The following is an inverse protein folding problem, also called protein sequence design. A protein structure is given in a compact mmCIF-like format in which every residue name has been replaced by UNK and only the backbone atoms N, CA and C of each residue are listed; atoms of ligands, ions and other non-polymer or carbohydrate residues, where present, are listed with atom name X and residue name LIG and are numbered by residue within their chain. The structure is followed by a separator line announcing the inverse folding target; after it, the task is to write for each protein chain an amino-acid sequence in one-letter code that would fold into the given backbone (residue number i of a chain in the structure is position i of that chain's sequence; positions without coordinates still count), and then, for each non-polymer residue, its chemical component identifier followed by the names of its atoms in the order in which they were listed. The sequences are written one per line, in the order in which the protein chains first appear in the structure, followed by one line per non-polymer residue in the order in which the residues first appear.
data_IF_217277247432
#
_entry.id   IF_217277247432
#
_cell.length_a   1.000
_cell.length_b   1.000
_cell.length_c   1.000
_cell.angle_alpha   90.00
_cell.angle_beta   90.00
_cell.angle_gamma   90.00
#
_symmetry.space_group_name_H-M   'P 1'
#
loop_
_entity.id
_entity.type
_entity.pdbx_description
1 polymer ?
#
# COMPACT_ATOMS: atom_id res chain seq x y z
N UNK A 1 3.26 -21.24 17.37
CA UNK A 1 3.26 -20.42 16.03
C UNK A 1 2.81 -20.75 14.66
N UNK A 2 1.69 -20.18 14.46
CA UNK A 2 0.57 -20.24 13.22
C UNK A 2 0.38 -19.40 11.91
N UNK A 3 1.23 -18.45 12.75
CA UNK A 3 1.51 -17.03 11.43
C UNK A 3 1.91 -17.39 10.09
N UNK A 4 2.91 -18.08 10.08
CA UNK A 4 3.65 -17.97 8.44
C UNK A 4 2.07 -19.36 8.32
N UNK A 5 1.34 -20.14 8.24
CA UNK A 5 0.27 -20.56 7.97
C UNK A 5 -0.85 -19.45 7.77
N UNK A 6 -1.23 -18.82 8.62
CA UNK A 6 -2.19 -17.90 7.88
C UNK A 6 -1.43 -16.98 7.35
N UNK A 7 -0.91 -16.77 7.44
CA UNK A 7 -0.13 -15.70 6.32
C UNK A 7 -0.74 -16.38 4.58
N UNK A 8 -0.17 -17.88 4.86
CA UNK A 8 -0.18 -18.39 3.42
C UNK A 8 -1.58 -18.67 2.93
N UNK A 9 -2.42 -18.53 4.13
CA UNK A 9 -4.35 -19.12 3.82
C UNK A 9 -4.03 -17.48 3.42
N UNK A 10 -3.79 -16.26 3.91
CA UNK A 10 -4.34 -15.00 3.45
C UNK A 10 -4.13 -14.84 2.09
N UNK A 11 -2.78 -15.27 1.78
CA UNK A 11 -2.42 -14.87 0.30
C UNK A 11 -3.30 -15.76 -0.60
N UNK A 12 -3.24 -17.37 0.31
CA UNK A 12 -4.04 -18.06 -1.33
C UNK A 12 -5.47 -17.39 -1.58
N UNK A 13 -5.94 -17.20 -0.59
CA UNK A 13 -7.60 -16.60 -0.46
C UNK A 13 -7.35 -15.56 -0.86
N UNK A 14 -6.58 -14.48 -1.23
CA UNK A 14 -6.65 -13.24 -1.53
C UNK A 14 -6.47 -13.16 -2.89
N UNK A 15 -5.25 -14.60 -3.41
CA UNK A 15 -5.12 -14.36 -4.86
C UNK A 15 -6.26 -15.39 -5.63
N UNK A 16 -6.93 -16.35 -5.13
CA UNK A 16 -7.94 -17.22 -5.46
C UNK A 16 -9.26 -16.51 -5.40
N UNK A 17 -9.58 -15.66 -4.55
CA UNK A 17 -10.89 -14.95 -4.69
C UNK A 17 -11.17 -13.47 -5.78
N UNK A 18 -9.73 -13.13 -5.98
CA UNK A 18 -9.29 -11.69 -6.67
C UNK A 18 -8.42 -11.92 -8.10
N UNK A 19 -8.50 -13.38 -8.42
CA UNK A 19 -7.61 -13.75 -9.35
C UNK A 19 -6.23 -12.64 -9.46
N UNK A 20 -6.22 -12.58 -7.97
CA UNK A 20 -4.66 -11.12 -8.35
C UNK A 20 -3.42 -11.12 -9.17
N UNK A 21 -3.74 -10.48 -10.30
CA UNK A 21 -2.41 -10.40 -11.16
C UNK A 21 -1.03 -8.85 -10.53
N UNK A 22 0.22 -9.18 -10.54
CA UNK A 22 1.27 -8.29 -10.62
C UNK A 22 1.83 -7.80 -11.29
N UNK A 23 1.44 -7.08 -11.68
CA UNK A 23 2.35 -6.55 -12.97
C UNK A 23 3.08 -5.42 -12.80
N UNK A 24 5.04 -6.30 -13.14
CA UNK A 24 5.71 -5.39 -12.78
C UNK A 24 6.60 -4.45 -13.85
N UNK A 25 5.70 -2.97 -14.31
CA UNK A 25 6.04 -2.59 -15.46
C UNK A 25 7.31 -1.28 -15.28
N UNK A 26 7.69 -0.97 -14.18
CA UNK A 26 8.78 0.22 -14.29
C UNK A 26 10.05 -0.37 -13.35
N UNK A 27 10.01 -1.58 -12.47
CA UNK A 27 10.86 -2.28 -12.03
C UNK A 27 10.25 -3.48 -11.49
N UNK A 28 11.86 -4.78 -11.73
CA UNK A 28 11.17 -5.95 -10.81
C UNK A 28 11.39 -6.22 -9.51
N UNK A 29 10.81 -7.00 -8.79
CA UNK A 29 10.46 -7.28 -7.30
C UNK A 29 12.28 -8.09 -6.62
N UNK A 30 12.83 -6.81 -6.74
CA UNK A 30 14.13 -6.81 -6.37
C UNK A 30 14.53 -6.78 -4.70
N UNK A 31 15.59 -7.33 -3.72
CA UNK A 31 15.42 -7.21 -2.55
C UNK A 31 15.91 -5.90 -2.02
N UNK A 32 15.99 -4.83 -2.11
CA UNK A 32 16.10 -3.51 -1.86
C UNK A 32 14.18 -2.97 -1.52
N UNK A 33 15.06 -2.19 -0.11
CA UNK A 33 14.02 -1.72 0.59
C UNK A 33 13.06 -0.19 -0.39
N UNK A 34 11.86 -0.70 -0.14
CA UNK A 34 10.94 -0.03 -1.20
C UNK A 34 9.56 0.94 0.06
N UNK A 35 9.25 2.08 -0.52
CA UNK A 35 8.23 2.60 0.06
C UNK A 35 7.26 2.42 -1.17
N UNK A 36 6.47 1.64 -0.88
CA UNK A 36 5.22 1.18 -2.08
C UNK A 36 3.89 2.47 -1.26
N UNK A 37 3.73 2.98 -2.45
CA UNK A 37 2.65 3.83 -2.62
C UNK A 37 1.40 3.99 -3.16
N UNK A 38 0.52 3.90 -3.32
CA UNK A 38 -0.84 3.35 -4.03
C UNK A 38 -2.33 4.15 -3.73
N UNK A 39 -2.79 4.05 -4.72
CA UNK A 39 -4.21 4.52 -4.65
C UNK A 39 -5.12 3.23 -3.51
N UNK A 40 -6.26 4.17 -2.82
CA UNK A 40 -6.73 3.73 -1.69
C UNK A 40 -8.05 3.57 -1.97
N UNK A 41 -8.82 2.42 -2.27
CA UNK A 41 -10.29 2.17 -2.41
C UNK A 41 -11.14 1.51 -1.16
N UNK A 42 -10.32 0.47 -0.68
CA UNK A 42 -10.76 -0.62 0.44
C UNK A 42 -9.87 -1.13 1.33
N UNK A 43 -10.88 -1.61 2.01
CA UNK A 43 -9.29 -1.98 3.70
C UNK A 43 -9.02 -3.40 3.03
N UNK A 44 -9.37 -4.06 1.77
CA UNK A 44 -8.38 -4.91 1.88
C UNK A 44 -7.10 -4.76 0.62
N UNK A 45 -6.93 -3.46 0.26
CA UNK A 45 -6.40 -2.61 -0.99
C UNK A 45 -4.54 -2.71 -0.40
N UNK A 46 -4.49 -3.24 1.09
CA UNK A 46 -3.11 -3.83 1.31
C UNK A 46 -3.19 -5.25 1.53
N UNK A 47 -3.97 -5.45 1.56
CA UNK A 47 -3.79 -6.95 1.81
C UNK A 47 -3.69 -7.79 0.06
N UNK A 48 -3.96 -7.15 -0.39
CA UNK A 48 -4.08 -7.51 -2.17
C UNK A 48 -2.88 -7.15 -2.38
N UNK A 49 -1.66 -5.84 -2.39
CA UNK A 49 -0.71 -5.56 -2.47
C UNK A 49 0.72 -6.66 -1.67
N UNK A 50 0.62 -6.51 -0.31
CA UNK A 50 1.01 -7.49 0.10
C UNK A 50 1.12 -8.94 -0.07
N UNK A 51 -0.43 -9.36 -0.52
CA UNK A 51 -0.16 -10.51 -0.84
C UNK A 51 0.60 -10.82 -2.88
N UNK A 52 0.31 -9.89 -3.41
CA UNK A 52 1.06 -9.73 -4.82
C UNK A 52 2.66 -9.39 -5.08
N UNK A 53 3.26 -9.17 -3.49
CA UNK A 53 4.42 -9.34 -3.34
C UNK A 53 5.33 -10.74 -3.45
N UNK A 54 6.18 -10.81 -3.66
CA UNK A 54 6.81 -12.35 -3.94
C UNK A 54 7.02 -12.32 -2.29
N UNK A 55 7.37 -13.75 -1.93
CA UNK A 55 7.15 -13.96 -0.04
C UNK A 55 8.64 -13.74 0.20
N UNK A 56 9.97 -13.87 0.22
CA UNK A 56 10.80 -12.84 0.60
C UNK A 56 10.44 -11.58 0.46
N UNK A 57 9.86 -10.70 -0.06
CA UNK A 57 9.69 -9.13 -0.17
C UNK A 57 8.70 -8.83 0.92
N UNK A 58 7.70 -10.17 0.85
CA UNK A 58 6.48 -9.88 1.58
C UNK A 58 6.65 -10.02 2.87
N UNK A 59 7.74 -10.69 3.95
CA UNK A 59 7.71 -11.27 5.01
C UNK A 59 8.87 -9.82 5.94
N UNK A 60 9.56 -8.45 4.49
CA UNK A 60 10.18 -7.27 4.77
C UNK A 60 9.41 -6.45 4.95
N UNK A 61 8.26 -6.42 4.60
CA UNK A 61 7.42 -5.24 4.20
C UNK A 61 5.90 -5.26 4.78
N UNK A 62 6.20 -4.42 5.76
CA UNK A 62 5.02 -3.58 6.39
C UNK A 62 3.71 -2.73 6.34
N UNK A 63 2.58 -2.95 6.45
CA UNK A 63 1.59 -1.68 5.71
C UNK A 63 1.41 -0.95 6.79
N UNK A 64 1.01 0.23 6.83
CA UNK A 64 1.01 1.08 7.32
C UNK A 64 -0.65 1.33 7.68
N UNK A 65 -1.22 1.41 8.69
CA UNK A 65 -2.64 1.47 9.05
C UNK A 65 -2.75 2.54 10.36
N UNK A 66 -4.67 2.67 10.13
CA UNK A 66 -4.58 3.62 11.08
C UNK A 66 -5.24 2.59 12.63
N UNK A 67 -4.56 3.00 13.95
CA UNK A 67 -4.57 2.22 14.44
C UNK A 67 -6.17 1.74 15.45
N UNK A 68 -7.12 2.89 15.12
CA UNK A 68 -8.52 3.23 15.88
C UNK A 68 -8.86 2.03 14.76
N UNK A 69 -9.25 1.55 13.56
CA UNK A 69 -9.62 0.43 13.04
C UNK A 69 -8.80 -0.83 13.94
N UNK A 70 -7.58 -1.07 13.12
CA UNK A 70 -7.16 -2.48 13.64
C UNK A 70 -6.91 -2.92 15.12
N UNK A 71 -7.24 -1.95 16.13
CA UNK A 71 -6.81 -2.24 17.45
C UNK A 71 -8.86 -2.68 17.81
N UNK A 72 -9.20 -2.11 16.88
CA UNK A 72 -10.83 -2.10 17.11
C UNK A 72 -11.29 -4.07 17.65
N UNK A 73 -10.74 -4.82 17.23
CA UNK A 73 -11.44 -6.19 17.94
C UNK A 73 -9.94 -6.67 17.69
N UNK A 74 -9.97 -7.94 18.63
CA UNK A 74 -9.26 -8.84 18.90
C UNK A 74 -8.25 -9.89 17.54
N UNK A 75 -9.48 -10.06 16.11
CA UNK A 75 -8.77 -10.76 15.07
C UNK A 75 -8.22 -9.57 14.58
N UNK A 76 -8.72 -8.60 14.14
CA UNK A 76 -7.66 -7.58 13.76
C UNK A 76 -6.60 -6.83 14.22
N UNK A 77 -6.64 -7.09 15.52
CA UNK A 77 -5.27 -6.66 16.08
C UNK A 77 -3.99 -7.82 16.00
N UNK A 78 -4.73 -9.59 16.11
CA UNK A 78 -3.65 -10.37 15.92
C UNK A 78 -3.43 -10.22 14.24
N UNK A 79 -4.28 -10.15 13.21
CA UNK A 79 -3.77 -9.79 12.15
C UNK A 79 -2.44 -8.70 12.17
N UNK A 80 -2.85 -7.61 12.30
CA UNK A 80 -1.72 -6.39 11.99
C UNK A 80 -0.58 -6.79 12.89
N UNK A 81 -0.69 -7.13 13.89
CA UNK A 81 0.58 -7.17 14.94
C UNK A 81 1.81 -8.87 14.62
N UNK A 82 0.47 -9.85 14.45
CA UNK A 82 1.13 -10.92 14.61
C UNK A 82 1.74 -11.38 12.89
N UNK A 83 0.71 -10.75 11.99
CA UNK A 83 0.52 -11.61 10.42
C UNK A 83 1.10 -10.48 9.65
N UNK A 84 0.65 -9.52 9.70
CA UNK A 84 1.33 -8.38 8.91
C UNK A 84 2.78 -7.69 9.18
N UNK A 85 2.60 -7.92 10.64
CA UNK A 85 3.90 -6.89 11.18
C UNK A 85 3.54 -5.44 10.73
N UNK A 86 2.37 -4.67 10.84
CA UNK A 86 2.56 -3.82 10.27
C UNK A 86 2.09 -2.65 11.50
N UNK A 87 2.81 -1.28 10.63
CA UNK A 87 2.94 -0.18 11.46
C UNK A 87 1.21 0.63 11.80
N UNK A 88 1.23 1.14 12.69
CA UNK A 88 -0.02 0.96 13.21
C UNK A 88 0.52 2.68 13.48
N UNK A 89 -0.45 3.64 13.03
CA UNK A 89 -0.62 5.14 13.11
C UNK A 89 -1.43 5.73 14.09
N UNK A 90 -1.45 6.63 14.65
CA UNK A 90 -2.36 7.38 15.16
C UNK A 90 -3.05 8.60 14.94
N UNK A 91 -4.18 8.66 13.85
CA UNK A 91 -4.76 9.07 12.95
C UNK A 91 -5.61 10.46 13.80
N UNK A 92 -6.24 10.26 15.45
CA UNK A 92 -6.83 11.19 16.04
C UNK A 92 -5.98 12.22 16.50
N UNK A 93 -4.85 11.66 16.64
CA UNK A 93 -3.59 11.91 17.95
C UNK A 93 -4.30 12.72 18.75
N UNK A 94 -4.34 11.33 19.91
CA UNK A 94 -4.63 11.34 21.05
C UNK A 94 -3.51 11.95 22.59
N UNK A 95 -2.50 11.54 21.71
CA UNK A 95 -1.19 11.93 22.54
C UNK A 95 -0.40 12.88 21.85
N UNK A 96 0.39 13.59 22.10
CA UNK A 96 1.47 14.42 21.48
C UNK A 96 2.64 13.54 21.07
N UNK A 97 2.85 12.93 19.90
CA UNK A 97 3.59 12.42 19.02
C UNK A 97 4.88 13.86 18.73
N UNK A 98 5.93 13.74 18.62
CA UNK A 98 7.01 14.44 18.33
C UNK A 98 6.86 14.45 16.81
N UNK A 99 6.86 13.71 16.10
CA UNK A 99 6.67 13.62 14.45
C UNK A 99 5.82 12.43 14.54
N UNK A 100 4.65 12.54 13.55
CA UNK A 100 3.80 10.95 13.18
C UNK A 100 4.38 10.52 12.17
N UNK A 101 5.67 10.49 11.65
CA UNK A 101 6.01 9.78 10.87
C UNK A 101 7.06 8.60 11.61
N UNK A 102 7.54 8.83 12.94
CA UNK A 102 8.58 8.16 13.35
C UNK A 102 8.44 6.56 13.31
N UNK A 103 6.94 6.23 13.63
CA UNK A 103 6.93 4.77 13.59
C UNK A 103 7.27 3.76 11.87
N UNK A 104 7.09 5.03 11.25
CA UNK A 104 7.26 4.50 9.83
C UNK A 104 9.06 4.82 9.53
N UNK A 105 9.57 5.71 9.82
CA UNK A 105 11.23 5.55 9.85
C UNK A 105 11.66 4.39 10.79
N UNK A 106 11.12 4.02 11.96
CA UNK A 106 12.11 2.96 12.94
C UNK A 106 11.62 1.82 11.67
N UNK A 107 10.51 1.55 11.29
CA UNK A 107 10.32 0.15 10.56
C UNK A 107 11.61 0.27 9.21
N UNK A 108 11.42 1.64 8.77
CA UNK A 108 12.70 1.87 7.73
C UNK A 108 13.84 1.24 8.34
N UNK A 109 14.46 1.85 9.38
CA UNK A 109 15.65 1.87 9.65
C UNK A 109 15.88 0.28 10.36
N UNK A 110 15.07 -0.12 10.45
CA UNK A 110 14.58 -1.62 10.93
C UNK A 110 15.13 -2.40 9.65
N UNK A 111 15.35 -2.16 8.39
CA UNK A 111 15.23 -2.57 6.99
C UNK A 111 13.58 -3.05 6.72
N UNK A 112 13.00 -2.82 6.98
CA UNK A 112 11.97 -2.97 6.22
C UNK A 112 10.96 -2.14 5.32
N UNK A 113 10.25 -2.50 4.38
CA UNK A 113 10.21 -1.87 3.30
C UNK A 113 8.82 -1.47 3.67
N UNK A 114 7.63 -0.26 3.27
CA UNK A 114 6.34 -0.25 3.40
C UNK A 114 5.01 -0.04 2.38
N UNK A 115 4.25 -0.35 2.23
CA UNK A 115 3.38 -0.04 2.26
C UNK A 115 2.31 1.22 2.65
N UNK A 116 2.20 2.06 1.75
CA UNK A 116 1.37 3.39 2.33
C UNK A 116 0.29 4.19 1.22
N UNK A 117 -0.24 4.95 2.14
CA UNK A 117 -1.94 4.97 0.84
C UNK A 117 -1.68 6.75 1.12
N UNK A 118 -0.97 7.57 0.04
CA UNK A 118 -0.67 8.49 0.56
C UNK A 118 -1.84 9.45 0.29
N UNK A 119 -2.98 9.30 0.10
CA UNK A 119 -4.65 9.46 0.59
C UNK A 119 -5.10 10.07 1.89
N UNK A 120 -4.25 9.26 2.44
CA UNK A 120 -4.87 9.11 4.23
C UNK A 120 -5.67 8.52 4.36
N UNK A 121 -7.05 8.13 3.10
CA UNK A 121 -8.46 7.70 3.69
C UNK A 121 -8.52 7.04 2.58
N UNK A 122 -9.69 6.25 2.46
CA UNK A 122 -10.46 5.32 1.69
C UNK A 122 -10.93 6.54 0.41
N UNK A 123 -10.71 6.17 -0.97
CA UNK A 123 -11.34 7.09 -1.55
C UNK A 123 -12.57 6.10 -2.29
N UNK A 124 -13.97 7.11 -1.87
CA UNK A 124 -15.41 5.76 -2.37
C UNK A 124 -15.71 6.64 -3.21
N UNK A 125 -14.99 7.79 -4.13
CA UNK A 125 -15.74 8.81 -5.73
C UNK A 125 -14.88 7.74 -6.70
N UNK A 126 -15.71 7.75 -7.88
CA UNK A 126 -15.12 6.94 -8.93
C UNK A 126 -13.98 7.75 -9.68
N UNK A 127 -13.98 8.82 -9.42
CA UNK A 127 -13.35 9.88 -10.45
C UNK A 127 -12.07 10.20 -9.81
N UNK A 128 -10.68 9.77 -9.85
CA UNK A 128 -9.55 10.00 -9.99
C UNK A 128 -8.89 10.12 -8.22
N UNK A 129 -8.20 10.20 -7.85
CA UNK A 129 -7.40 10.27 -6.85
C UNK A 129 -7.24 11.28 -5.84
N UNK A 130 -7.47 10.89 -4.82
CA UNK A 130 -7.38 12.72 -3.59
C UNK A 130 -6.37 13.25 -3.52
N UNK A 131 -6.02 14.26 -3.60
CA UNK A 131 -4.82 14.87 -2.74
C UNK A 131 -4.34 14.16 -1.80
N UNK A 132 -2.69 13.94 -1.73
CA UNK A 132 -1.85 13.16 -1.32
C UNK A 132 -1.16 14.27 -0.30
N UNK A 133 -1.03 13.70 0.75
CA UNK A 133 -0.72 14.08 2.16
C UNK A 133 0.91 14.04 2.37
N UNK A 134 1.41 15.22 2.75
CA UNK A 134 3.04 15.27 3.11
C UNK A 134 3.50 14.25 3.19
N UNK A 135 3.13 13.40 4.17
CA UNK A 135 3.72 12.07 4.25
C UNK A 135 4.65 11.38 3.36
N UNK A 136 4.27 11.27 2.43
CA UNK A 136 4.95 10.42 1.51
C UNK A 136 6.43 11.45 0.87
N UNK A 137 6.81 12.57 1.25
CA UNK A 137 7.50 13.17 0.37
C UNK A 137 8.44 13.54 1.80
N UNK A 138 7.63 13.89 3.05
CA UNK A 138 8.64 13.23 4.62
C UNK A 138 9.49 12.31 4.72
N UNK A 139 9.26 11.50 4.32
CA UNK A 139 10.00 9.70 3.81
C UNK A 139 10.63 9.56 3.43
N UNK A 140 10.53 10.38 1.89
CA UNK A 140 11.65 10.00 0.98
C UNK A 140 12.50 11.05 1.12
N UNK A 141 12.48 12.16 1.77
CA UNK A 141 13.10 13.29 2.39
C UNK A 141 14.26 12.87 3.26
N UNK A 142 13.41 12.12 4.33
CA UNK A 142 14.15 11.10 5.50
C UNK A 142 14.94 10.37 5.39
N UNK A 143 14.60 9.08 4.25
CA UNK A 143 15.07 7.86 4.22
C UNK A 143 15.16 7.88 2.61
N UNK A 144 16.10 8.54 1.63
CA UNK A 144 16.90 9.04 0.10
C UNK A 144 17.18 7.69 -0.42
N UNK A 145 17.63 6.47 0.66
CA UNK A 145 17.93 5.25 0.30
C UNK A 145 16.72 4.34 0.09
N UNK A 146 15.78 4.85 0.33
CA UNK A 146 14.51 3.55 -0.52
C UNK A 146 14.17 4.14 -1.36
N UNK A 147 13.65 3.02 -2.14
CA UNK A 147 12.77 3.73 -3.66
C UNK A 147 11.60 3.62 -2.94
N UNK A 148 10.70 5.12 -3.76
CA UNK A 148 9.29 5.37 -3.66
C UNK A 148 8.85 4.60 -4.62
N UNK A 149 7.77 3.62 -4.62
CA UNK A 149 7.46 2.68 -6.04
C UNK A 149 6.17 3.01 -5.99
N UNK A 150 5.41 3.92 -7.25
CA UNK A 150 3.51 3.75 -7.18
C UNK A 150 3.53 2.69 -7.47
N UNK A 151 2.13 2.21 -7.27
CA UNK A 151 1.76 0.59 -7.34
C UNK A 151 -0.11 1.21 -7.53
N UNK A 152 -0.38 1.03 -8.92
CA UNK A 152 -2.12 1.08 -8.88
C UNK A 152 -2.74 0.05 -8.95
N UNK A 153 -3.56 -0.04 -8.21
CA UNK A 153 -4.42 -1.26 -7.36
C UNK A 153 -5.87 -1.17 -8.45
N UNK A 154 -5.77 -1.73 -9.07
CA UNK A 154 -7.13 -2.17 -10.18
C UNK A 154 -8.04 -2.93 -9.26
N UNK A 155 -9.43 -2.49 -9.44
CA UNK A 155 -10.87 -3.77 -8.52
C UNK A 155 -11.55 -3.26 -9.17
N UNK A 156 -11.71 -4.91 -10.34
CA UNK A 156 -13.08 -5.07 -11.59
C UNK A 156 -14.50 -4.69 -10.97
N UNK A 157 -14.23 -4.81 -9.42
CA UNK A 157 -15.94 -4.58 -8.89
C UNK A 157 -16.62 -3.12 -8.76
N UNK A 158 -15.85 -2.14 -9.92
CA UNK A 158 -16.49 -1.28 -10.06
C UNK A 158 -16.73 -0.91 -11.71
N UNK A 159 -16.78 -2.14 -12.27
CA UNK A 159 -17.16 -2.40 -13.92
C UNK A 159 -18.77 -2.81 -13.86
N UNK A 160 -18.62 -3.98 -13.01
CA UNK A 160 -19.93 -4.70 -12.65
C UNK A 160 -21.04 -3.85 -12.47
N UNK A 161 -22.55 -3.56 -13.23
CA UNK A 161 -23.62 -3.07 -12.95
C UNK A 161 -24.17 -4.25 -12.18
N UNK A 162 -25.26 -3.38 -11.20
CA UNK A 162 -25.42 -4.33 -10.05
C UNK A 162 -26.25 -5.16 -10.45
N UNK A 163 -26.38 -6.07 -9.74
CA UNK A 163 -27.08 -7.39 -10.03
C UNK A 163 -26.96 -8.92 -10.90
N UNK A 164 -25.63 -8.86 -10.59
CA UNK A 164 -25.17 -10.56 -11.50
C UNK A 164 -24.67 -11.27 -10.67
N UNK A 165 -24.72 -12.53 -10.20
CA UNK A 165 -24.04 -13.20 -10.13
C UNK A 165 -23.25 -13.90 -10.80
N UNK A 166 -21.33 -13.95 -10.37
CA UNK A 166 -20.76 -15.04 -11.66
C UNK A 166 -19.33 -15.47 -10.59
N UNK A 167 -19.43 -16.41 -11.08
CA UNK A 167 -17.85 -17.35 -9.91
C UNK A 167 -17.25 -17.09 -10.62
N UNK A 168 -16.74 -15.70 -10.88
CA UNK A 168 -15.35 -15.55 -11.79
C UNK A 168 -14.63 -14.45 -10.61
N UNK A 169 -13.15 -15.29 -10.65
CA UNK A 169 -12.54 -14.33 -9.66
C UNK A 169 -12.40 -13.00 -10.36
N UNK A 170 -12.36 -12.05 -9.22
CA UNK A 170 -12.92 -10.59 -9.31
C UNK A 170 -11.50 -9.92 -9.64
N UNK A 171 -10.90 -10.14 -10.79
CA UNK A 171 -9.40 -9.71 -11.74
C UNK A 171 -9.03 -8.32 -10.98
N UNK A 172 -8.27 -8.58 -9.86
CA UNK A 172 -7.79 -7.46 -9.31
C UNK A 172 -6.15 -7.33 -10.14
N UNK A 173 -6.08 -6.40 -10.21
CA UNK A 173 -4.65 -5.94 -10.97
C UNK A 173 -3.38 -4.73 -9.79
N UNK A 174 -2.77 -5.55 -9.65
CA UNK A 174 -1.25 -4.63 -8.86
C UNK A 174 -0.08 -4.33 -10.11
N UNK A 175 -0.17 -2.78 -10.20
CA UNK A 175 0.49 -2.58 -11.51
C UNK A 175 1.59 -1.72 -10.69
N UNK A 176 3.14 -2.09 -10.72
CA UNK A 176 4.41 -1.48 -9.80
C UNK A 176 5.19 -0.62 -11.26
N UNK A 177 4.85 0.49 -10.74
CA UNK A 177 5.63 1.60 -11.50
C UNK A 177 7.43 1.53 -11.45
N UNK A 178 7.79 2.76 -12.24
CA UNK A 178 9.17 3.19 -12.46
C UNK A 178 9.60 3.43 -10.56
N UNK A 179 10.58 3.32 -9.86
CA UNK A 179 11.19 3.73 -8.80
C UNK A 179 11.32 5.48 -8.63
N UNK A 180 10.74 5.86 -8.37
CA UNK A 180 11.19 7.72 -8.06
C UNK A 180 11.58 7.82 -6.53
N UNK A 181 12.90 8.54 -6.68
CA UNK A 181 13.56 9.51 -5.74
C UNK A 181 13.22 10.98 -5.53
N UNK A 182 13.87 11.75 -4.31
CA UNK A 182 13.56 12.87 -4.12
C UNK A 182 14.50 13.94 -4.62
N UNK A 183 14.29 14.43 -5.72
CA UNK A 183 15.31 15.05 -6.49
C UNK A 183 15.69 16.50 -5.74
N UNK A 184 17.45 16.92 -5.80
CA UNK A 184 17.82 18.06 -5.30
C UNK A 184 17.21 19.06 -5.73
N UNK A 185 16.82 19.79 -4.29
CA UNK A 185 16.31 20.98 -4.63
C UNK A 185 14.16 20.88 -4.47
N UNK A 186 14.08 19.64 -4.73
CA UNK A 186 12.49 19.75 -5.55
C UNK A 186 11.40 20.15 -4.17
N UNK A 187 10.52 20.96 -4.69
CA UNK A 187 9.94 21.02 -3.84
C UNK A 187 8.71 20.33 -2.96
N UNK A 188 8.19 19.97 -1.90
CA UNK A 188 6.94 18.98 -1.46
C UNK A 188 6.11 18.91 -2.15
N UNK A 189 5.52 20.02 -2.92
CA UNK A 189 4.15 19.99 -3.88
C UNK A 189 4.47 19.61 -5.15
N UNK A 190 6.21 19.54 -5.58
CA UNK A 190 6.69 19.27 -6.83
C UNK A 190 7.07 17.47 -6.79
N UNK A 191 7.17 17.17 -6.23
CA UNK A 191 7.29 15.40 -5.29
C UNK A 191 6.11 15.07 -5.70
N UNK A 192 5.29 15.57 -4.64
CA UNK A 192 4.03 14.71 -4.74
C UNK A 192 3.10 15.21 -5.60
N UNK A 193 2.82 16.09 -6.87
CA UNK A 193 2.45 15.98 -8.22
C UNK A 193 2.99 15.40 -8.82
N UNK A 194 4.43 14.77 -9.66
CA UNK A 194 5.38 13.85 -9.88
C UNK A 194 4.57 12.37 -9.28
N UNK A 195 4.48 12.19 -8.13
CA UNK A 195 4.77 10.80 -7.59
C UNK A 195 3.17 10.66 -7.76
N UNK A 196 1.87 11.60 -7.71
CA UNK A 196 0.25 11.73 -8.14
C UNK A 196 0.31 11.12 -9.84
N UNK A 197 1.28 11.93 -10.95
CA UNK A 197 0.87 12.15 -12.52
C UNK A 197 1.44 10.17 -12.46
N UNK A 198 2.62 9.87 -11.69
CA UNK A 198 3.36 8.58 -11.81
C UNK A 198 2.37 7.34 -11.35
N UNK A 199 1.45 7.83 -10.30
CA UNK A 199 0.73 6.51 -10.13
C UNK A 199 -0.58 6.62 -11.14
N UNK A 200 -1.34 7.76 -11.40
CA UNK A 200 -2.00 7.76 -12.80
C UNK A 200 -1.82 7.19 -14.01
N UNK A 201 -0.22 7.67 -14.59
CA UNK A 201 0.21 6.88 -15.83
C UNK A 201 0.47 5.07 -15.28
N UNK A 202 0.28 4.41 -14.11
CA UNK A 202 -0.43 2.92 -14.22
C UNK A 202 -1.93 2.47 -14.27
N UNK A 203 -2.49 3.60 -14.30
CA UNK A 203 -4.24 3.22 -14.25
C UNK A 203 -4.52 2.98 -15.74
N UNK A 204 -5.33 1.81 -15.67
CA UNK A 204 -5.52 0.95 -17.01
C UNK A 204 -6.38 2.35 -17.66
N UNK A 205 -5.76 2.11 -19.15
CA UNK A 205 -6.35 3.18 -20.34
C UNK A 205 -7.75 2.23 -20.08
N UNK A 206 -8.98 3.44 -20.25
CA UNK A 206 -10.15 2.79 -20.44
C UNK A 206 -10.02 1.81 -21.56
N UNK A 207 -10.78 0.60 -21.53
CA UNK A 207 -11.05 -0.31 -22.33
C UNK A 207 -12.24 -0.36 -22.70
#
# INVERSE_FOLDING_TARGET
MLEPLVATLITSAARTITGARSLWLGCGPQPVQRIYYANHSSHGDFVLLWASLPPALRRMTRPVAGADYWQASPLRRYLINRVFNGVLIDRERKEPVDNPLQPMLDALADGDSLIIFPEGTRNLQEDGLLPFKSGLYHLAKSYPQAQVIPVWIANLNRVMPKGRFLPLPLLCTTSFGTPLFLEDGESKEQFLERSRVALLALAPEHA
#
